data_IF_287139159908
#
_entry.id   IF_287139159908
#
_cell.length_a   1.000
_cell.length_b   1.000
_cell.length_c   1.000
_cell.angle_alpha   90.00
_cell.angle_beta   90.00
_cell.angle_gamma   90.00
#
_symmetry.space_group_name_H-M   'P 1'
#
loop_
_entity.id
_entity.type
_entity.pdbx_description
1 polymer ?
#
# COMPACT_ATOMS: atom_id res chain seq x y z
N UNK A 1 7.83 50.02 -51.69
CA UNK A 1 8.96 48.39 -51.25
C UNK A 1 8.51 48.66 -50.28
N UNK A 2 7.69 47.26 -50.40
CA UNK A 2 7.14 47.00 -48.85
C UNK A 2 7.72 45.60 -48.10
N UNK A 3 7.90 46.40 -47.06
CA UNK A 3 8.52 45.53 -45.91
C UNK A 3 7.20 44.59 -45.37
N UNK A 4 7.25 43.30 -46.14
CA UNK A 4 6.45 42.72 -45.11
C UNK A 4 7.22 41.89 -43.83
N UNK A 5 6.75 42.30 -42.59
CA UNK A 5 6.94 41.94 -41.68
C UNK A 5 6.19 40.65 -40.82
N UNK A 6 6.69 39.30 -41.08
CA UNK A 6 6.54 37.99 -40.90
C UNK A 6 6.54 37.68 -39.43
N UNK A 7 5.59 38.51 -38.45
CA UNK A 7 5.57 37.90 -36.99
C UNK A 7 4.74 36.63 -36.99
N UNK A 8 5.58 35.70 -36.66
CA UNK A 8 5.79 34.07 -36.76
C UNK A 8 5.48 34.19 -35.20
N UNK A 9 4.17 34.08 -35.06
CA UNK A 9 3.57 33.75 -33.29
C UNK A 9 3.62 32.63 -33.47
N UNK A 10 4.69 31.93 -33.22
CA UNK A 10 5.23 30.84 -31.96
C UNK A 10 4.21 30.83 -30.90
N UNK A 11 3.43 29.75 -31.01
CA UNK A 11 1.96 29.53 -29.97
C UNK A 11 3.11 28.57 -29.18
N UNK A 12 3.63 28.76 -28.12
CA UNK A 12 4.71 27.66 -27.46
C UNK A 12 3.07 27.36 -26.57
N UNK A 13 2.68 26.24 -27.27
CA UNK A 13 1.13 25.35 -26.37
C UNK A 13 2.60 25.05 -25.25
N UNK A 14 2.51 25.10 -24.13
CA UNK A 14 2.96 24.35 -22.94
C UNK A 14 1.75 23.31 -22.53
N UNK A 15 1.66 22.14 -23.05
CA UNK A 15 1.27 21.12 -22.76
C UNK A 15 1.65 21.18 -21.02
N UNK A 16 0.65 21.79 -20.51
CA UNK A 16 0.80 21.03 -18.81
C UNK A 16 0.23 19.70 -18.76
N UNK A 17 1.29 18.73 -19.16
CA UNK A 17 1.13 17.48 -18.00
C UNK A 17 0.68 17.42 -16.82
N UNK A 18 -0.78 17.60 -16.63
CA UNK A 18 -1.39 17.37 -15.31
C UNK A 18 -0.75 15.87 -14.84
N UNK A 19 0.37 15.44 -14.46
CA UNK A 19 0.56 13.93 -13.59
C UNK A 19 -0.25 14.06 -12.53
N UNK A 20 -1.56 14.22 -12.69
CA UNK A 20 -2.05 13.81 -11.29
C UNK A 20 -1.57 12.68 -10.69
N UNK A 21 -1.21 12.92 -9.67
CA UNK A 21 -0.12 11.92 -8.71
C UNK A 21 -2.03 11.53 -7.73
N UNK A 22 -2.49 10.31 -8.86
CA UNK A 22 -3.23 9.21 -7.68
C UNK A 22 -2.60 9.11 -6.69
N UNK A 23 -1.89 9.39 -5.60
CA UNK A 23 -1.39 9.38 -4.32
C UNK A 23 -2.29 8.65 -3.17
N UNK A 24 -3.75 8.57 -3.90
CA UNK A 24 -4.72 7.86 -3.39
C UNK A 24 -4.72 6.50 -3.25
N UNK A 25 -4.09 5.72 -4.13
CA UNK A 25 -4.34 4.70 -4.18
C UNK A 25 -3.47 3.73 -4.01
N UNK A 26 -3.54 2.40 -2.81
CA UNK A 26 -3.07 1.52 -2.08
C UNK A 26 -2.80 0.53 -3.60
N UNK A 27 -1.33 0.93 -3.73
CA UNK A 27 -1.21 -0.23 -5.12
C UNK A 27 -0.55 -2.03 -4.33
N UNK A 28 -1.81 -2.53 -4.58
CA UNK A 28 -1.61 -4.03 -3.54
C UNK A 28 -1.24 -5.19 -4.73
N UNK A 29 -0.11 -5.61 -4.19
CA UNK A 29 0.43 -6.70 -4.54
C UNK A 29 -0.39 -7.76 -4.25
N UNK A 30 -0.43 -9.26 -5.16
CA UNK A 30 -1.39 -10.14 -4.66
C UNK A 30 -1.19 -11.80 -4.86
N UNK A 31 0.39 -11.50 -4.83
CA UNK A 31 1.58 -12.41 -5.14
C UNK A 31 2.72 -12.50 -3.84
N UNK A 32 2.17 -13.53 -2.74
CA UNK A 32 3.65 -13.81 -1.78
C UNK A 32 4.80 -13.89 -2.39
N UNK A 33 5.12 -14.20 -3.40
CA UNK A 33 6.58 -14.55 -3.58
C UNK A 33 7.12 -13.54 -4.41
N UNK A 34 6.19 -12.72 -5.36
CA UNK A 34 6.06 -11.24 -5.89
C UNK A 34 6.65 -10.09 -4.78
N UNK A 35 5.97 -10.37 -3.82
CA UNK A 35 5.70 -8.98 -2.87
C UNK A 35 6.98 -9.15 -2.11
N UNK A 36 7.88 -10.13 -1.39
CA UNK A 36 8.88 -10.74 -0.72
C UNK A 36 10.17 -10.10 -1.88
N UNK A 37 10.02 -10.20 -3.26
CA UNK A 37 11.23 -9.96 -4.19
C UNK A 37 11.08 -8.33 -4.32
N UNK A 38 9.97 -8.23 -4.45
CA UNK A 38 9.77 -6.54 -4.80
C UNK A 38 10.84 -6.19 -3.33
N UNK A 39 10.08 -6.37 -2.14
CA UNK A 39 10.72 -5.93 -0.50
C UNK A 39 12.22 -6.28 -1.01
N UNK A 40 12.82 -7.22 -1.01
CA UNK A 40 13.84 -7.12 -1.45
C UNK A 40 14.60 -6.21 -1.65
N UNK A 41 14.38 -6.03 -3.18
CA UNK A 41 14.66 -5.00 -4.31
C UNK A 41 14.66 -3.68 -3.82
N UNK A 42 13.61 -3.19 -3.03
CA UNK A 42 13.02 -1.79 -2.76
C UNK A 42 13.71 -1.45 -1.11
N UNK A 43 14.12 -2.64 -0.54
CA UNK A 43 14.73 -2.67 1.07
C UNK A 43 13.68 -1.82 2.11
N UNK A 44 11.89 -2.75 1.73
CA UNK A 44 11.23 -2.36 2.72
C UNK A 44 10.64 -3.50 3.47
N UNK A 45 9.95 -3.23 4.43
CA UNK A 45 9.00 -4.78 4.99
C UNK A 45 7.70 -5.04 4.11
N UNK A 46 7.05 -6.25 4.21
CA UNK A 46 6.04 -6.35 3.82
C UNK A 46 4.91 -6.40 5.16
N UNK A 47 3.84 -5.58 4.42
CA UNK A 47 2.73 -5.71 4.97
C UNK A 47 1.52 -6.94 4.50
N UNK A 48 1.35 -7.63 5.24
CA UNK A 48 0.27 -8.44 4.29
C UNK A 48 -1.23 -8.22 4.89
N UNK A 49 -2.21 -7.76 4.12
CA UNK A 49 -3.41 -7.78 5.11
C UNK A 49 -4.36 -8.92 4.42
N UNK A 50 -4.74 -10.16 5.36
CA UNK A 50 -5.53 -11.02 4.70
C UNK A 50 -6.96 -10.87 5.15
N UNK A 51 -8.35 -11.02 3.82
CA UNK A 51 -9.02 -10.49 3.68
C UNK A 51 -10.23 -11.91 3.04
N UNK A 52 -11.45 -11.58 3.00
CA UNK A 52 -12.61 -12.37 2.31
C UNK A 52 -13.67 -11.69 1.21
N UNK A 53 -13.57 -12.18 0.40
CA UNK A 53 -14.35 -11.48 -0.61
C UNK A 53 -15.83 -10.63 0.01
N UNK A 54 -16.34 -11.60 1.14
CA UNK A 54 -17.51 -10.69 1.84
C UNK A 54 -16.92 -10.62 3.48
N UNK A 55 -16.37 -9.96 3.91
CA UNK A 55 -16.04 -9.37 4.91
C UNK A 55 -15.91 -8.12 5.18
N UNK A 56 -17.38 -7.80 6.23
CA UNK A 56 -17.74 -6.67 6.58
C UNK A 56 -16.81 -5.63 7.54
N UNK A 57 -15.78 -6.31 8.44
CA UNK A 57 -14.91 -5.91 8.93
C UNK A 57 -13.61 -5.30 8.01
N UNK A 58 -13.22 -5.88 7.24
CA UNK A 58 -12.31 -5.73 6.24
C UNK A 58 -12.70 -4.27 5.26
N UNK A 59 -13.58 -4.21 5.14
CA UNK A 59 -14.26 -2.94 4.11
C UNK A 59 -14.47 -1.96 5.40
N UNK A 60 -14.85 -2.45 6.61
CA UNK A 60 -14.71 -0.88 7.29
C UNK A 60 -13.42 -0.59 7.40
N UNK A 61 -12.78 -1.24 7.70
CA UNK A 61 -11.19 -1.36 7.80
C UNK A 61 -10.44 0.03 6.33
N UNK A 62 -10.60 -0.88 5.70
CA UNK A 62 -10.30 -0.31 3.92
C UNK A 62 -11.06 1.34 4.13
N UNK A 63 -12.54 1.42 4.18
CA UNK A 63 -12.83 2.56 3.84
C UNK A 63 -12.66 3.48 5.44
N UNK A 64 -12.54 2.96 6.75
CA UNK A 64 -12.59 4.56 7.55
C UNK A 64 -10.63 4.45 7.95
N UNK A 65 -10.07 3.47 8.19
CA UNK A 65 -8.57 3.48 7.86
C UNK A 65 -7.73 3.65 6.88
N UNK A 66 -7.45 2.25 6.15
CA UNK A 66 -6.52 2.48 4.97
C UNK A 66 -7.08 3.53 4.28
N UNK A 67 -8.19 4.70 4.05
CA UNK A 67 -8.85 5.69 3.16
C UNK A 67 -7.68 7.07 3.62
N UNK A 68 -7.14 6.81 4.45
CA UNK A 68 -6.19 8.17 5.48
C UNK A 68 -5.42 8.34 4.25
N UNK A 69 -5.40 9.27 3.64
CA UNK A 69 -3.96 9.78 2.94
C UNK A 69 -2.82 9.47 3.60
N UNK A 70 -2.43 10.38 4.32
CA UNK A 70 -1.11 10.52 5.21
C UNK A 70 -0.65 8.95 5.84
N UNK A 71 -1.33 8.21 6.20
CA UNK A 71 -0.97 7.22 6.13
C UNK A 71 -0.73 5.95 5.17
N UNK A 72 -1.87 6.10 3.92
CA UNK A 72 -1.07 5.64 2.78
C UNK A 72 0.27 6.15 2.34
N UNK A 73 0.57 7.22 2.29
CA UNK A 73 1.80 7.79 2.35
C UNK A 73 3.16 7.13 3.00
N UNK A 74 2.34 6.91 4.28
CA UNK A 74 3.46 6.29 5.49
C UNK A 74 3.96 4.82 4.87
N UNK A 75 2.52 4.00 4.67
CA UNK A 75 2.41 2.68 4.26
C UNK A 75 3.64 2.22 3.24
N UNK A 76 3.07 3.20 2.19
CA UNK A 76 4.02 2.96 0.97
C UNK A 76 5.06 3.33 1.23
N UNK A 77 5.89 4.28 1.89
CA UNK A 77 7.14 4.66 1.94
C UNK A 77 7.83 3.24 2.54
N UNK A 78 7.52 2.63 3.66
CA UNK A 78 8.00 1.57 4.29
C UNK A 78 7.21 0.10 4.35
N UNK A 79 6.80 -0.25 3.37
CA UNK A 79 5.65 -1.18 3.24
C UNK A 79 5.44 -1.46 1.63
N UNK A 80 5.61 -2.91 1.18
CA UNK A 80 5.48 -3.60 0.10
C UNK A 80 3.98 -3.71 0.37
N UNK A 81 2.62 -3.47 -0.53
CA UNK A 81 1.68 -3.59 0.56
C UNK A 81 1.13 -5.27 -0.37
N UNK A 82 0.60 -5.56 0.53
CA UNK A 82 0.06 -6.79 -0.10
C UNK A 82 -1.09 -7.52 0.77
N UNK A 83 -1.91 -7.54 -0.04
CA UNK A 83 -3.86 -8.03 -0.32
C UNK A 83 -4.01 -9.35 -0.43
N UNK A 84 -4.32 -10.28 0.40
CA UNK A 84 -4.70 -11.51 0.07
C UNK A 84 -6.33 -12.18 0.28
N UNK A 85 -7.25 -12.19 -0.56
CA UNK A 85 -8.45 -12.78 -0.01
C UNK A 85 -7.78 -14.18 -0.24
N UNK A 86 -8.73 -14.94 0.81
CA UNK A 86 -9.03 -16.20 1.28
C UNK A 86 -9.58 -17.20 0.56
N UNK A 87 -10.27 -16.32 -0.79
CA UNK A 87 -11.62 -16.89 -1.12
C UNK A 87 -10.89 -16.95 -2.89
N UNK A 88 -9.86 -15.96 -3.19
CA UNK A 88 -9.39 -15.67 -4.56
C UNK A 88 -7.79 -16.27 -4.36
N UNK A 89 -7.07 -15.34 -3.42
CA UNK A 89 -5.23 -16.71 -3.40
C UNK A 89 -5.07 -17.34 -2.77
N UNK A 90 -4.34 -18.10 -3.19
CA UNK A 90 -3.40 -18.85 -2.54
C UNK A 90 -2.36 -18.38 -1.25
N UNK A 91 -3.05 -18.53 -0.58
CA UNK A 91 -2.39 -17.78 1.07
C UNK A 91 -1.27 -19.50 1.55
N UNK A 92 -0.21 -18.63 2.02
CA UNK A 92 0.69 -19.89 2.45
C UNK A 92 0.11 -20.08 3.59
N UNK A 93 -0.11 -21.71 3.99
CA UNK A 93 -0.35 -22.31 5.16
C UNK A 93 -0.02 -21.45 6.93
N UNK A 94 1.10 -21.03 6.68
CA UNK A 94 1.69 -20.80 7.97
C UNK A 94 0.85 -19.15 8.28
N UNK A 95 -0.03 -18.97 7.61
CA UNK A 95 -0.63 -17.49 7.72
C UNK A 95 -2.33 -18.33 8.61
N UNK A 96 -2.91 -17.18 9.19
CA UNK A 96 -4.50 -17.82 9.66
C UNK A 96 -5.23 -16.85 8.54
N UNK A 97 -5.93 -17.54 7.73
CA UNK A 97 -6.93 -17.34 6.87
C UNK A 97 -8.47 -16.85 7.43
N UNK A 98 -8.80 -17.70 8.70
CA UNK A 98 -10.30 -17.55 9.05
C UNK A 98 -10.74 -16.41 10.03
N UNK A 99 -10.13 -16.19 10.49
CA UNK A 99 -10.23 -14.68 11.59
C UNK A 99 -9.45 -13.22 10.87
N UNK A 100 -10.14 -13.20 9.72
CA UNK A 100 -10.53 -11.80 9.00
C UNK A 100 -10.89 -10.33 9.14
N UNK A 101 -10.64 -9.81 9.45
CA UNK A 101 -9.36 -9.50 8.63
C UNK A 101 -8.30 -9.26 9.89
N UNK A 102 -6.87 -10.13 9.04
CA UNK A 102 -6.12 -10.27 9.99
C UNK A 102 -4.12 -9.91 8.87
N UNK A 103 -3.88 -9.01 9.78
CA UNK A 103 -2.79 -8.51 9.53
C UNK A 103 -1.23 -9.18 10.14
N UNK A 104 0.06 -9.46 8.79
CA UNK A 104 1.02 -9.57 9.44
C UNK A 104 2.01 -8.47 8.81
N UNK A 105 3.04 -8.01 9.82
CA UNK A 105 3.83 -7.34 9.24
C UNK A 105 5.57 -7.90 9.01
N UNK A 106 6.41 -8.36 7.76
CA UNK A 106 7.01 -9.54 7.49
C UNK A 106 8.34 -8.59 7.45
N UNK A 107 9.04 -9.45 7.85
CA UNK A 107 10.80 -9.34 6.75
C UNK A 107 10.67 -9.39 4.97
N UNK A 108 11.62 -8.85 4.45
CA UNK A 108 12.07 -9.02 3.00
C UNK A 108 11.79 -10.67 2.72
N UNK A 109 12.54 -11.10 3.62
CA UNK A 109 12.80 -12.85 3.79
C UNK A 109 11.40 -13.26 4.26
N UNK A 110 10.82 -12.80 4.72
CA UNK A 110 9.22 -13.17 5.18
C UNK A 110 8.80 -13.90 7.01
N UNK A 111 9.85 -13.59 7.40
CA UNK A 111 9.67 -13.42 8.57
C UNK A 111 8.55 -12.52 9.53
N UNK A 112 7.82 -13.58 10.43
CA UNK A 112 6.85 -12.27 11.15
C UNK A 112 7.13 -11.57 12.21
N UNK A 113 7.08 -10.32 11.90
CA UNK A 113 7.67 -9.02 13.34
C UNK A 113 6.34 -9.03 13.89
N UNK A 114 5.05 -9.14 13.29
CA UNK A 114 4.11 -8.64 14.34
C UNK A 114 2.91 -9.07 13.30
N UNK A 115 1.36 -9.35 14.11
CA UNK A 115 0.44 -9.60 13.93
C UNK A 115 -0.88 -8.83 14.70
N UNK A 116 -1.70 -8.61 14.02
CA UNK A 116 -2.60 -8.42 14.58
C UNK A 116 -4.38 -8.78 13.91
N UNK A 117 -5.21 -8.98 14.62
CA UNK A 117 -6.31 -9.69 14.22
C UNK A 117 -7.33 -8.47 14.44
N UNK A 118 -8.38 -8.37 13.08
CA UNK A 118 -9.48 -7.57 13.27
C UNK A 118 -9.30 -5.98 12.91
N UNK A 119 -10.79 -5.34 12.82
CA UNK A 119 -9.97 -3.76 12.25
C UNK A 119 -9.46 -3.09 13.28
N UNK A 120 -8.82 -2.00 12.95
CA UNK A 120 -8.61 -0.79 13.73
C UNK A 120 -8.72 0.26 13.39
N UNK A 121 -9.41 1.74 14.13
CA UNK A 121 -9.60 2.89 13.80
C UNK A 121 -8.23 3.17 13.74
N UNK A 122 -8.13 4.39 12.93
CA UNK A 122 -7.01 5.50 12.30
C UNK A 122 -6.16 5.24 13.52
N UNK A 123 -5.66 5.94 14.63
CA UNK A 123 -5.39 5.91 15.83
C UNK A 123 -4.78 5.02 16.50
N UNK A 124 -5.48 3.83 16.35
CA UNK A 124 -5.41 2.43 17.33
C UNK A 124 -4.30 1.84 15.78
N UNK A 125 -4.65 2.16 14.44
CA UNK A 125 -3.77 1.27 13.99
C UNK A 125 -1.94 2.64 13.22
N UNK A 126 -2.34 3.42 13.78
CA UNK A 126 -0.56 4.00 14.24
C UNK A 126 -0.15 3.36 15.27
N UNK A 127 -1.05 3.41 16.63
CA UNK A 127 0.02 2.52 17.51
C UNK A 127 0.35 0.96 17.29
N UNK A 128 -0.37 0.30 16.04
CA UNK A 128 0.05 -0.59 15.54
C UNK A 128 1.28 -0.78 15.02
N UNK A 129 1.56 0.28 14.10
CA UNK A 129 3.18 0.55 13.49
C UNK A 129 3.83 1.21 14.16
N UNK A 130 3.84 1.90 15.23
CA UNK A 130 4.79 2.37 16.35
C UNK A 130 5.21 0.87 16.92
N UNK A 131 4.36 0.24 17.25
CA UNK A 131 4.78 -1.02 18.18
C UNK A 131 6.28 -1.91 16.83
N UNK A 132 5.23 -1.85 15.63
CA UNK A 132 6.14 -3.03 14.67
C UNK A 132 7.38 -2.49 14.56
N UNK A 133 7.50 -0.92 14.35
CA UNK A 133 8.85 -0.28 14.24
C UNK A 133 9.52 -0.39 15.47
N UNK A 134 8.97 -0.69 16.62
CA UNK A 134 10.18 -0.78 17.88
C UNK A 134 10.93 -2.47 17.69
N UNK A 135 9.81 -3.24 17.05
CA UNK A 135 10.27 -4.79 16.87
C UNK A 135 11.02 -4.99 15.97
N UNK A 136 11.08 -4.06 14.61
CA UNK A 136 12.23 -4.29 14.00
C UNK A 136 13.78 -3.94 14.20
N UNK A 137 13.78 -2.53 15.46
CA UNK A 137 15.26 -2.88 16.26
C UNK A 137 15.96 -3.55 17.24
N UNK A 138 15.19 -4.86 17.47
CA UNK A 138 15.38 -5.81 18.41
C UNK A 138 15.54 -6.67 17.39
#
# INVERSE_FOLDING_TARGET
MNNFSFITNILFSILLFSSTLNAAELNWEHNYNNALATAKKEKKMVYLFIGADQCRHCDRFKKQTLSNKELIVKMKKEYVLLYMSRDQHTIPDRFEKYGVPFHYFLTPEGKIIAEVQGSRELEGWYDVLDEVDLRKEK
#
